data_IF_187003772680
#
_entry.id   IF_187003772680
#
_cell.length_a   1.000
_cell.length_b   1.000
_cell.length_c   1.000
_cell.angle_alpha   90.00
_cell.angle_beta   90.00
_cell.angle_gamma   90.00
#
_symmetry.space_group_name_H-M   'P 1'
#
loop_
_entity.id
_entity.type
_entity.pdbx_description
1 polymer ?
#
# COMPACT_ATOMS: atom_id res chain seq x y z
N UNK A 1 -17.20 25.74 4.27
CA UNK A 1 -17.29 24.27 3.36
C UNK A 1 -18.75 23.72 3.07
N UNK A 2 -19.62 23.21 4.50
CA UNK A 2 -20.59 22.96 4.26
C UNK A 2 -21.78 23.56 3.78
N UNK A 3 -21.90 24.86 2.89
CA UNK A 3 -22.85 25.61 2.74
C UNK A 3 -22.41 25.24 1.03
N UNK A 4 -21.11 25.24 0.42
CA UNK A 4 -20.35 25.04 -0.74
C UNK A 4 -21.24 23.64 -1.39
N UNK A 5 -20.73 22.88 -0.50
CA UNK A 5 -20.60 21.70 -0.91
C UNK A 5 -22.64 21.24 -1.05
N UNK A 6 -23.33 21.39 0.03
CA UNK A 6 -24.68 21.60 -0.14
C UNK A 6 -25.50 22.64 -1.48
N UNK A 7 -24.66 23.27 -2.11
CA UNK A 7 -24.92 23.61 -3.42
C UNK A 7 -24.46 22.64 -5.00
N UNK A 8 -23.61 21.70 -4.96
CA UNK A 8 -23.82 21.04 -5.63
C UNK A 8 -24.82 19.78 -6.01
N UNK A 9 -24.61 19.58 -6.93
CA UNK A 9 -25.68 18.47 -6.98
C UNK A 9 -24.92 16.73 -6.49
N UNK A 10 -23.93 16.51 -6.01
CA UNK A 10 -23.23 15.85 -5.75
C UNK A 10 -22.00 16.01 -4.64
N UNK A 11 -21.69 15.58 -3.52
CA UNK A 11 -20.63 15.27 -2.90
C UNK A 11 -20.11 13.84 -3.03
N UNK A 12 -18.59 13.95 -3.87
CA UNK A 12 -18.43 12.56 -3.78
C UNK A 12 -17.08 11.74 -2.76
N UNK A 13 -17.21 10.81 -2.33
CA UNK A 13 -17.02 10.38 -1.22
C UNK A 13 -16.34 8.85 -1.63
N UNK A 14 -14.91 8.58 -1.41
CA UNK A 14 -14.24 7.09 -1.57
C UNK A 14 -14.34 5.83 -0.72
N UNK A 15 -15.65 6.28 0.62
CA UNK A 15 -15.18 5.12 1.50
C UNK A 15 -17.19 5.47 1.60
N UNK A 16 -17.58 4.55 2.77
CA UNK A 16 -18.99 4.26 3.27
C UNK A 16 -18.74 5.33 4.42
N UNK A 17 -17.32 4.93 4.94
CA UNK A 17 -17.41 5.73 6.55
C UNK A 17 -17.15 7.04 6.39
N UNK A 18 -16.94 7.28 4.87
CA UNK A 18 -16.77 9.02 4.75
C UNK A 18 -18.00 9.51 4.18
N UNK A 19 -18.77 8.96 3.64
CA UNK A 19 -19.96 9.18 3.63
C UNK A 19 -20.99 9.86 4.75
N UNK A 20 -20.97 8.43 5.75
CA UNK A 20 -21.48 8.44 6.82
C UNK A 20 -21.00 9.68 7.59
N UNK A 21 -19.54 9.79 7.83
CA UNK A 21 -19.14 11.05 8.64
C UNK A 21 -19.92 12.12 8.11
N UNK A 22 -19.66 12.61 6.88
CA UNK A 22 -20.02 13.56 6.03
C UNK A 22 -21.48 13.95 6.55
N UNK A 23 -22.68 12.96 6.44
CA UNK A 23 -23.95 13.26 6.60
C UNK A 23 -24.04 13.17 8.05
N UNK A 24 -23.47 12.89 8.96
CA UNK A 24 -23.86 13.20 10.21
C UNK A 24 -23.08 14.62 10.55
N UNK A 25 -22.17 15.03 9.97
CA UNK A 25 -21.65 16.72 9.71
C UNK A 25 -23.27 17.51 8.90
N UNK A 26 -23.79 17.10 8.46
CA UNK A 26 -24.98 17.64 8.01
C UNK A 26 -24.62 18.38 6.38
N UNK A 27 -23.58 17.44 6.07
CA UNK A 27 -23.43 17.01 4.29
C UNK A 27 -24.31 16.82 3.43
N UNK A 28 -25.18 17.30 2.55
CA UNK A 28 -26.09 17.12 1.92
C UNK A 28 -25.45 16.16 0.68
N UNK A 29 -26.26 15.13 -0.11
CA UNK A 29 -25.76 14.81 -1.14
C UNK A 29 -24.42 14.01 -1.66
N UNK A 30 -24.09 13.49 -0.25
CA UNK A 30 -22.83 12.64 -0.54
C UNK A 30 -23.13 11.40 -1.00
N UNK A 31 -22.29 11.01 -1.77
CA UNK A 31 -21.87 9.73 -3.17
C UNK A 31 -20.87 8.98 -2.75
N UNK A 32 -21.04 7.52 -2.76
CA UNK A 32 -20.08 6.74 -2.95
C UNK A 32 -19.31 6.43 -4.16
N UNK A 33 -18.30 6.90 -4.47
CA UNK A 33 -17.63 6.77 -5.63
C UNK A 33 -16.38 6.15 -5.07
N UNK A 34 -16.50 4.94 -5.25
CA UNK A 34 -15.66 3.94 -4.75
C UNK A 34 -13.90 4.04 -5.98
N UNK A 35 -12.73 4.14 -5.68
CA UNK A 35 -12.14 3.84 -6.23
C UNK A 35 -11.71 2.75 -7.06
N UNK A 36 -11.45 2.13 -8.27
CA UNK A 36 -11.17 1.59 -9.56
C UNK A 36 -9.85 1.13 -9.50
N UNK A 37 -9.15 0.23 -9.88
CA UNK A 37 -8.17 -0.34 -10.23
C UNK A 37 -8.49 -0.92 -11.49
N UNK A 38 -7.59 -1.10 -11.97
CA UNK A 38 -7.59 -1.81 -13.41
C UNK A 38 -7.34 -3.60 -13.32
N UNK A 39 -8.19 -4.29 -13.36
CA UNK A 39 -8.50 -5.56 -13.10
C UNK A 39 -7.44 -6.84 -13.87
N UNK A 40 -7.32 -5.97 -15.53
CA UNK A 40 -6.43 -6.84 -16.26
C UNK A 40 -4.83 -6.90 -15.73
N UNK A 41 -5.05 -5.40 -14.94
CA UNK A 41 -3.30 -5.44 -14.95
C UNK A 41 -2.90 -6.13 -13.29
N UNK A 42 -4.22 -6.03 -12.36
CA UNK A 42 -4.01 -6.60 -11.06
C UNK A 42 -4.79 -7.98 -11.13
N UNK A 43 -4.15 -8.55 -11.79
CA UNK A 43 -4.50 -10.13 -11.77
C UNK A 43 -3.75 -10.83 -11.05
N UNK A 44 -4.70 -12.00 -10.09
CA UNK A 44 -3.51 -12.73 -9.25
C UNK A 44 -2.94 -14.05 -10.18
N UNK A 45 -3.07 -14.22 -11.62
CA UNK A 45 -2.19 -15.19 -12.56
C UNK A 45 -1.69 -14.09 -12.82
N UNK A 46 -0.78 -13.02 -12.34
CA UNK A 46 0.64 -12.39 -13.30
C UNK A 46 1.29 -12.48 -12.24
N UNK A 47 0.96 -13.36 -11.02
CA UNK A 47 2.53 -13.78 -9.93
C UNK A 47 3.07 -14.04 -10.55
N UNK A 48 4.75 -13.86 -10.80
CA UNK A 48 5.96 -14.16 -11.43
C UNK A 48 6.56 -14.74 -10.12
N UNK A 49 7.19 -16.18 -10.16
CA UNK A 49 7.57 -16.97 -9.58
C UNK A 49 9.20 -16.64 -9.28
N UNK A 50 9.74 -15.71 -10.45
CA UNK A 50 11.38 -15.19 -10.59
C UNK A 50 11.26 -14.56 -9.34
N UNK A 51 10.57 -13.49 -9.62
CA UNK A 51 10.64 -12.18 -8.03
C UNK A 51 10.56 -12.42 -7.06
N UNK A 52 9.42 -13.61 -6.94
CA UNK A 52 9.99 -14.22 -5.47
C UNK A 52 11.58 -14.88 -4.81
N UNK A 53 12.06 -15.31 -6.42
CA UNK A 53 13.05 -15.57 -5.72
C UNK A 53 14.41 -14.79 -5.62
N UNK A 54 14.32 -14.19 -6.37
CA UNK A 54 14.67 -12.29 -6.22
C UNK A 54 15.04 -11.91 -4.94
N UNK A 55 13.45 -11.96 -3.95
CA UNK A 55 13.49 -11.42 -2.64
C UNK A 55 13.89 -12.54 -1.63
N UNK A 56 14.53 -13.64 -2.43
CA UNK A 56 14.97 -14.81 -1.31
C UNK A 56 13.67 -15.80 -0.75
N UNK A 57 12.64 -15.76 -1.64
CA UNK A 57 11.69 -16.49 -1.05
C UNK A 57 11.25 -17.55 -1.77
N UNK A 58 11.45 -18.85 -0.94
CA UNK A 58 11.40 -19.79 -1.50
C UNK A 58 9.25 -20.37 -1.59
N UNK A 59 8.96 -20.41 -2.77
CA UNK A 59 7.84 -21.17 -3.06
C UNK A 59 6.47 -20.43 -2.60
N UNK A 60 5.63 -20.85 -1.00
CA UNK A 60 5.18 -20.28 -0.53
C UNK A 60 5.10 -19.36 0.62
N UNK A 61 6.74 -19.02 0.69
CA UNK A 61 6.84 -18.26 1.87
C UNK A 61 6.45 -17.06 1.81
N UNK A 62 6.62 -16.64 3.25
CA UNK A 62 5.36 -15.45 3.55
C UNK A 62 6.30 -13.92 3.08
N UNK A 63 5.56 -13.42 2.41
CA UNK A 63 6.05 -11.64 1.56
C UNK A 63 5.07 -10.76 2.50
N UNK A 64 5.34 -9.90 3.16
CA UNK A 64 4.59 -8.56 3.50
C UNK A 64 5.54 -7.26 2.87
N UNK A 65 4.48 -6.81 2.62
CA UNK A 65 4.51 -5.73 1.21
C UNK A 65 4.34 -4.34 1.79
N UNK A 66 5.08 -3.23 1.70
CA UNK A 66 4.47 -1.60 1.85
C UNK A 66 4.55 -1.23 0.50
N UNK A 67 3.80 -0.75 -0.01
CA UNK A 67 3.61 0.02 -1.57
C UNK A 67 3.05 1.27 -1.12
N UNK A 68 4.49 2.33 -1.49
CA UNK A 68 4.36 4.11 -1.08
C UNK A 68 5.08 4.80 -1.06
N UNK A 69 4.68 6.18 -0.91
CA UNK A 69 5.68 6.76 -0.11
C UNK A 69 6.57 6.94 0.70
N UNK A 70 7.74 6.37 1.00
CA UNK A 70 8.50 5.94 2.21
C UNK A 70 8.68 7.41 3.02
N UNK A 71 7.65 7.99 3.84
CA UNK A 71 7.72 9.00 4.45
C UNK A 71 7.11 9.15 5.91
N UNK A 72 7.59 9.77 6.71
CA UNK A 72 6.99 9.67 8.45
C UNK A 72 5.55 9.44 8.09
N UNK A 73 4.58 10.28 7.57
CA UNK A 73 3.11 10.81 7.92
C UNK A 73 2.88 9.00 7.26
N UNK A 74 3.14 8.40 6.93
CA UNK A 74 3.02 6.66 6.58
C UNK A 74 3.16 6.08 7.81
N UNK A 75 3.17 6.51 9.01
CA UNK A 75 3.47 5.46 10.22
C UNK A 75 4.20 4.15 10.23
N UNK A 76 5.48 4.50 9.30
CA UNK A 76 6.48 3.40 8.97
C UNK A 76 6.85 2.96 10.49
N UNK A 77 7.05 2.93 11.43
CA UNK A 77 7.47 2.47 12.52
C UNK A 77 6.15 1.27 13.07
N UNK A 78 5.06 1.69 12.79
CA UNK A 78 4.04 0.50 12.79
C UNK A 78 4.13 -0.93 12.07
N UNK A 79 4.27 -0.23 10.74
CA UNK A 79 4.28 -1.19 9.87
C UNK A 79 6.02 -2.72 10.17
N UNK A 80 7.12 -1.71 10.39
CA UNK A 80 8.19 -2.11 11.05
C UNK A 80 7.85 -3.24 12.27
N UNK A 81 7.23 -2.50 13.54
CA UNK A 81 6.57 -3.09 14.19
C UNK A 81 5.85 -4.46 14.67
N UNK A 82 5.04 -4.16 13.37
CA UNK A 82 4.12 -5.40 12.81
C UNK A 82 4.54 -6.34 12.14
N UNK A 83 5.50 -6.62 11.09
CA UNK A 83 6.23 -7.08 11.09
C UNK A 83 7.26 -8.05 11.66
N UNK A 84 8.09 -7.08 12.61
CA UNK A 84 9.03 -7.63 13.70
C UNK A 84 8.28 -8.92 14.52
N UNK A 85 7.16 -8.46 14.81
CA UNK A 85 5.85 -9.63 15.73
C UNK A 85 5.50 -10.66 14.51
N UNK A 86 5.58 -10.38 13.21
CA UNK A 86 5.34 -11.62 12.30
C UNK A 86 6.52 -12.86 12.14
N UNK A 87 7.66 -11.43 12.22
CA UNK A 87 8.90 -12.51 12.12
C UNK A 87 9.00 -13.49 13.55
N UNK A 88 8.98 -13.23 14.38
CA UNK A 88 8.63 -14.40 15.28
C UNK A 88 7.88 -15.35 15.18
N UNK A 89 6.85 -15.46 14.45
CA UNK A 89 5.87 -16.83 14.10
C UNK A 89 6.94 -17.07 13.04
N UNK A 90 7.16 -16.22 12.27
CA UNK A 90 7.56 -16.51 10.73
C UNK A 90 8.87 -16.53 10.57
N UNK A 91 10.20 -17.09 11.05
CA UNK A 91 11.24 -16.41 10.60
C UNK A 91 12.12 -16.06 9.14
N UNK A 92 11.39 -16.95 8.23
CA UNK A 92 11.79 -16.94 6.98
C UNK A 92 11.26 -15.73 6.54
N UNK A 93 9.88 -15.21 7.00
CA UNK A 93 8.85 -14.02 6.16
C UNK A 93 10.11 -13.02 5.68
N UNK A 94 9.95 -12.62 4.87
CA UNK A 94 10.59 -11.02 3.83
C UNK A 94 9.67 -9.66 4.05
N UNK A 95 10.03 -9.09 4.12
CA UNK A 95 9.68 -7.55 3.83
C UNK A 95 10.11 -6.89 2.89
N UNK A 96 9.40 -6.55 1.90
CA UNK A 96 9.64 -5.96 0.90
C UNK A 96 9.28 -4.43 0.81
N UNK A 97 10.09 -3.59 0.51
CA UNK A 97 9.54 -2.24 0.40
C UNK A 97 9.37 -1.40 -0.92
N UNK A 98 8.28 -1.14 -1.42
CA UNK A 98 8.19 -0.55 -2.81
C UNK A 98 7.59 0.52 -3.05
N UNK A 99 8.64 2.06 -3.82
CA UNK A 99 8.75 3.18 -3.86
C UNK A 99 9.99 4.15 -2.77
N UNK A 100 9.96 5.36 -2.56
CA UNK A 100 11.24 6.00 -2.37
C UNK A 100 10.44 7.13 -1.37
N UNK A 101 11.41 7.43 -0.66
CA UNK A 101 11.20 9.01 0.16
C UNK A 101 12.06 9.26 0.67
N UNK A 102 12.23 9.96 1.70
CA UNK A 102 13.09 10.78 2.94
C UNK A 102 13.20 10.01 3.96
N UNK A 103 12.85 8.76 3.87
CA UNK A 103 12.42 7.84 4.74
C UNK A 103 13.53 6.70 4.20
N UNK A 104 13.40 6.94 3.53
CA UNK A 104 14.20 5.56 3.27
C UNK A 104 15.53 5.06 3.58
N UNK A 105 16.51 5.68 3.16
CA UNK A 105 18.30 4.84 3.71
C UNK A 105 17.94 5.12 5.17
N UNK A 106 17.44 6.06 6.50
CA UNK A 106 17.33 5.84 7.72
C UNK A 106 16.85 4.24 7.72
N UNK A 107 15.52 4.10 6.77
CA UNK A 107 14.91 2.61 7.43
C UNK A 107 15.62 1.45 6.81
N UNK A 108 16.39 1.51 5.68
CA UNK A 108 17.20 0.66 5.25
C UNK A 108 18.93 0.40 6.40
N UNK A 109 18.97 1.38 6.57
CA UNK A 109 20.16 1.52 7.50
C UNK A 109 19.99 0.70 8.94
N UNK A 110 18.59 1.01 9.22
CA UNK A 110 18.17 0.20 10.54
C UNK A 110 18.02 -1.29 10.42
N UNK A 111 17.07 -1.40 9.12
CA UNK A 111 16.53 -2.65 8.94
C UNK A 111 17.52 -3.23 7.52
N UNK A 112 18.90 -3.45 7.57
CA UNK A 112 19.25 -4.60 6.58
C UNK A 112 18.69 -5.80 6.29
N UNK A 113 18.00 -6.45 6.82
CA UNK A 113 17.27 -7.58 6.38
C UNK A 113 16.04 -7.44 6.04
N UNK A 114 15.61 -6.09 5.35
CA UNK A 114 14.24 -5.94 4.75
C UNK A 114 14.93 -5.47 3.03
N UNK A 115 14.33 -5.38 2.15
CA UNK A 115 14.57 -5.23 0.93
C UNK A 115 13.95 -4.43 0.46
N UNK A 116 14.21 -3.22 -0.20
CA UNK A 116 14.05 -2.19 -0.67
C UNK A 116 14.41 -2.23 -2.34
N UNK A 117 12.88 -2.04 -3.28
CA UNK A 117 12.90 -2.22 -4.75
C UNK A 117 12.80 -1.13 -4.91
N UNK A 118 12.86 0.61 -4.75
CA UNK A 118 12.39 1.36 -5.48
C UNK A 118 11.40 1.87 -5.73
N UNK A 119 11.26 2.63 -6.83
CA UNK A 119 10.07 2.73 -7.67
C UNK A 119 10.41 2.33 -8.55
N UNK A 120 8.62 1.12 -8.68
CA UNK A 120 8.50 0.52 -9.90
C UNK A 120 7.40 0.80 -10.60
N UNK A 121 8.03 0.49 -12.37
CA UNK A 121 6.83 0.78 -13.17
C UNK A 121 5.61 0.32 -13.61
N UNK A 122 4.94 0.73 -13.73
CA UNK A 122 3.37 0.32 -14.13
C UNK A 122 3.73 -1.24 -14.59
N UNK A 123 4.44 -1.10 -15.83
CA UNK A 123 4.76 -2.63 -16.09
C UNK A 123 6.42 -2.59 -15.70
N UNK A 124 6.56 -4.27 -15.40
CA UNK A 124 7.98 -4.61 -15.07
C UNK A 124 8.32 -5.51 -17.12
N UNK A 125 9.20 -4.95 -17.65
CA UNK A 125 9.49 -5.59 -18.98
C UNK A 125 9.69 -7.14 -18.26
N UNK A 126 8.76 -7.96 -19.17
CA UNK A 126 9.40 -9.35 -18.78
C UNK A 126 10.48 -9.58 -19.12
N UNK A 127 11.60 -10.07 -18.01
CA UNK A 127 13.11 -10.54 -18.48
C UNK A 127 12.84 -12.04 -19.50
N UNK A 128 13.25 -11.33 -20.77
CA UNK A 128 13.34 -12.91 -21.46
C UNK A 128 14.32 -14.03 -20.67
#
# INVERSE_FOLDING_TARGET
MRRFHNQADATLGPTRELQQFLGEQGFERVRLLARAVDSQQFDPGRRDPALREEWGVDGNGLVAIYVGRIAAEKNLGLAVKAFRKLQQIRPKARFVWVGDGPAREKLAHENPDFIFCGIQPAARPSAT
#
